data_IF_210146469875
#
_entry.id   IF_210146469875
#
_cell.length_a   1.000
_cell.length_b   1.000
_cell.length_c   1.000
_cell.angle_alpha   90.00
_cell.angle_beta   90.00
_cell.angle_gamma   90.00
#
_symmetry.space_group_name_H-M   'P 1'
#
loop_
_entity.id
_entity.type
_entity.pdbx_description
1 polymer ?
#
# COMPACT_ATOMS: atom_id res chain seq x y z
N UNK A 1 -7.58 3.25 -18.66
CA UNK A 1 -6.13 3.75 -17.32
C UNK A 1 -6.83 2.66 -16.38
N UNK A 2 -6.24 1.46 -15.95
CA UNK A 2 -6.37 0.69 -14.76
C UNK A 2 -5.75 1.29 -13.39
N UNK A 3 -6.94 1.72 -12.46
CA UNK A 3 -6.35 2.06 -11.09
C UNK A 3 -5.62 0.67 -10.59
N UNK A 4 -4.75 0.53 -9.45
CA UNK A 4 -3.62 -0.48 -9.11
C UNK A 4 -3.96 -0.21 -7.23
N UNK A 5 -5.11 -1.19 -6.22
CA UNK A 5 -4.65 -0.81 -5.06
C UNK A 5 -3.31 -0.86 -4.67
N UNK A 6 -2.82 0.17 -3.59
CA UNK A 6 -1.63 0.28 -3.10
C UNK A 6 -2.06 0.31 -1.68
N UNK A 7 -1.36 -0.47 -0.77
CA UNK A 7 -0.98 -0.54 0.72
C UNK A 7 0.07 0.69 1.16
N UNK A 8 -0.66 1.41 2.27
CA UNK A 8 0.53 2.56 2.86
C UNK A 8 0.81 2.07 4.31
N UNK A 9 2.11 2.23 4.27
CA UNK A 9 2.71 2.24 5.69
C UNK A 9 3.18 2.98 6.23
N UNK A 10 3.26 3.40 7.47
CA UNK A 10 4.02 4.15 7.98
C UNK A 10 5.09 4.19 9.75
N UNK A 11 5.73 4.77 9.96
CA UNK A 11 6.63 4.79 11.33
C UNK A 11 6.49 6.02 12.17
N UNK A 12 6.16 6.55 13.14
CA UNK A 12 6.34 8.00 13.73
C UNK A 12 7.82 8.26 14.31
N UNK A 13 8.84 6.92 14.49
CA UNK A 13 10.27 7.47 14.93
C UNK A 13 10.95 6.18 13.97
N UNK A 14 12.04 6.21 14.16
CA UNK A 14 13.06 5.17 13.65
C UNK A 14 12.91 3.55 14.33
N UNK A 15 12.67 3.87 15.21
CA UNK A 15 12.69 2.89 16.28
C UNK A 15 11.50 2.00 16.04
N UNK A 16 10.34 2.80 15.77
CA UNK A 16 9.12 2.11 15.28
C UNK A 16 8.71 0.89 14.74
N UNK A 17 7.88 0.19 14.81
CA UNK A 17 7.18 -0.86 13.79
C UNK A 17 6.62 -0.19 12.41
N UNK A 18 7.31 -0.21 11.19
CA UNK A 18 6.41 -0.18 10.04
C UNK A 18 5.29 -1.14 10.29
N UNK A 19 3.85 0.35 10.11
CA UNK A 19 2.45 -0.56 10.58
C UNK A 19 2.12 0.21 9.42
N UNK A 20 0.90 -0.82 9.26
CA UNK A 20 0.15 -0.48 7.94
C UNK A 20 -0.83 -0.03 8.22
N UNK A 21 -1.37 0.86 7.23
CA UNK A 21 -2.38 2.47 7.98
C UNK A 21 -3.89 2.68 7.11
N UNK A 22 -3.26 2.03 5.88
CA UNK A 22 -4.28 1.87 5.18
C UNK A 22 -3.84 1.80 3.33
N UNK A 23 -5.04 2.20 2.59
CA UNK A 23 -4.48 1.94 1.33
C UNK A 23 -5.41 2.94 0.34
N UNK A 24 -4.66 2.95 -0.92
CA UNK A 24 -4.77 4.22 -1.95
C UNK A 24 -5.08 3.15 -3.26
N UNK A 25 -6.04 3.98 -3.70
CA UNK A 25 -6.34 3.92 -5.52
C UNK A 25 -5.25 4.33 -6.65
N UNK A 26 -4.53 4.45 -6.89
CA UNK A 26 -4.05 4.91 -8.31
C UNK A 26 -3.84 4.45 -9.62
N UNK A 27 -3.32 5.31 -10.12
CA UNK A 27 -2.61 4.45 -11.68
C UNK A 27 -1.35 4.30 -12.08
N UNK A 28 -0.41 4.85 -11.21
CA UNK A 28 1.05 4.70 -11.24
C UNK A 28 1.42 4.92 -10.08
N UNK A 29 2.77 4.34 -9.29
CA UNK A 29 4.04 4.61 -8.62
C UNK A 29 3.99 5.92 -7.93
N UNK A 30 3.66 7.23 -8.84
CA UNK A 30 4.36 8.25 -8.49
C UNK A 30 2.98 9.55 -7.94
N UNK A 31 1.59 8.87 -8.63
CA UNK A 31 0.26 8.82 -8.39
C UNK A 31 0.18 8.40 -6.69
N UNK A 32 0.38 7.67 -6.39
CA UNK A 32 0.16 6.51 -5.14
C UNK A 32 0.90 7.13 -4.04
N UNK A 33 2.43 8.03 -4.40
CA UNK A 33 2.78 8.77 -3.61
C UNK A 33 2.55 10.14 -2.67
N UNK A 34 1.45 10.57 -4.30
CA UNK A 34 1.23 12.17 -4.10
C UNK A 34 -0.58 11.71 -3.21
N UNK A 35 -1.38 10.50 -3.20
CA UNK A 35 -2.15 10.32 -2.61
C UNK A 35 -2.18 9.95 -1.31
N UNK A 36 -1.06 9.11 -0.98
CA UNK A 36 -0.55 8.24 0.40
C UNK A 36 -0.27 9.58 0.87
N UNK A 37 0.37 10.57 0.67
CA UNK A 37 1.09 11.54 1.28
C UNK A 37 0.03 12.83 1.66
N UNK A 38 -0.88 12.68 1.04
CA UNK A 38 -2.13 13.81 0.50
C UNK A 38 -2.92 13.32 1.77
N UNK A 39 -3.74 12.24 1.88
CA UNK A 39 -4.30 11.27 2.37
C UNK A 39 -4.08 10.88 4.09
N UNK A 40 -2.59 10.63 4.41
CA UNK A 40 -2.16 10.44 5.73
C UNK A 40 -1.25 11.52 6.35
N UNK A 41 -0.72 12.35 5.65
CA UNK A 41 0.21 13.92 6.22
C UNK A 41 -0.12 14.12 7.33
N UNK A 42 -1.07 14.25 8.28
CA UNK A 42 -1.78 14.22 9.46
C UNK A 42 -0.58 14.77 10.80
N UNK A 43 0.30 13.45 10.28
CA UNK A 43 1.17 13.33 11.37
C UNK A 43 2.49 13.32 11.19
N UNK A 44 3.82 13.56 11.96
CA UNK A 44 5.37 13.59 11.50
C UNK A 44 5.82 12.39 11.81
N UNK A 45 5.25 11.63 10.41
CA UNK A 45 5.74 10.73 9.77
C UNK A 45 7.72 10.72 9.80
N UNK A 46 8.27 10.03 10.83
CA UNK A 46 9.92 9.58 10.29
C UNK A 46 9.86 8.92 8.82
N UNK A 47 9.06 8.18 8.56
CA UNK A 47 8.83 6.99 6.94
C UNK A 47 7.36 6.82 6.86
N UNK A 48 7.35 7.10 5.48
CA UNK A 48 6.38 6.33 5.06
C UNK A 48 6.43 5.73 3.39
N UNK A 49 5.85 4.75 3.47
CA UNK A 49 5.99 3.96 2.24
C UNK A 49 4.74 3.29 1.56
N UNK A 50 4.54 2.99 0.39
CA UNK A 50 3.74 2.98 -0.34
C UNK A 50 4.58 1.57 -1.62
N UNK A 51 2.90 0.19 -1.42
CA UNK A 51 3.20 -0.92 -1.79
C UNK A 51 2.51 -1.46 -2.79
N UNK A 52 1.92 -1.87 -4.40
CA UNK A 52 1.18 -2.55 -4.93
C UNK A 52 0.58 -3.84 -4.70
N UNK A 53 -0.63 -3.92 -3.66
CA UNK A 53 -1.47 -4.79 -3.28
C UNK A 53 -0.81 -6.20 -3.63
N UNK A 54 -0.61 -6.08 -5.08
CA UNK A 54 -0.16 -7.02 -6.03
C UNK A 54 1.33 -7.63 -5.75
N UNK A 55 2.20 -7.18 -4.81
CA UNK A 55 3.11 -7.44 -4.26
C UNK A 55 3.56 -8.14 -2.94
N UNK A 56 2.31 -7.90 -2.78
CA UNK A 56 1.71 -8.56 -1.40
C UNK A 56 2.19 -10.18 -1.26
N UNK A 57 2.65 -10.74 -0.65
CA UNK A 57 2.45 -12.21 -1.29
C UNK A 57 2.41 -12.64 0.23
N UNK A 58 1.00 -13.44 0.24
CA UNK A 58 0.57 -14.58 1.11
C UNK A 58 1.32 -15.23 1.36
N UNK A 59 1.24 -15.86 3.27
CA UNK A 59 2.24 -17.13 2.73
C UNK A 59 1.45 -18.49 3.52
N UNK A 60 -0.09 -18.17 3.91
CA UNK A 60 -0.66 -19.05 4.99
C UNK A 60 -2.56 -19.67 3.99
N UNK A 61 -2.61 -18.44 3.46
CA UNK A 61 -3.66 -18.33 2.93
C UNK A 61 -3.69 -18.28 0.86
N UNK A 62 -4.79 -18.85 0.20
CA UNK A 62 -4.47 -19.16 -1.12
C UNK A 62 -5.91 -18.41 -1.39
N UNK A 63 -7.03 -17.94 -0.83
CA UNK A 63 -7.51 -17.36 -0.48
C UNK A 63 -8.33 -15.96 -0.32
N UNK A 64 -7.32 -15.35 0.72
CA UNK A 64 -7.08 -14.00 1.11
C UNK A 64 -7.18 -13.01 -0.08
N UNK A 65 -7.63 -11.71 0.07
CA UNK A 65 -7.42 -10.43 -0.38
C UNK A 65 -6.34 -10.05 -1.34
N UNK A 66 -5.17 -10.25 -0.92
CA UNK A 66 -4.05 -10.48 -1.68
C UNK A 66 -3.99 -10.96 -3.01
N UNK A 67 -4.49 -12.72 -2.77
CA UNK A 67 -4.03 -13.77 -3.60
C UNK A 67 -5.06 -12.99 -4.77
N UNK A 68 -6.72 -12.40 -4.71
CA UNK A 68 -7.71 -11.79 -5.51
C UNK A 68 -6.69 -10.83 -6.46
N UNK A 69 -5.81 -10.17 -5.95
CA UNK A 69 -5.31 -8.83 -6.18
C UNK A 69 -4.20 -9.37 -7.47
N UNK A 70 -3.54 -10.52 -6.85
CA UNK A 70 -2.56 -10.53 -7.79
C UNK A 70 -3.37 -11.40 -9.19
N UNK A 71 -4.49 -12.09 -9.08
CA UNK A 71 -5.17 -12.89 -10.30
C UNK A 71 -5.87 -11.84 -10.68
N UNK A 72 -6.45 -10.05 -10.19
CA UNK A 72 -6.64 -9.28 -10.80
C UNK A 72 -6.09 -8.73 -12.05
N UNK A 73 -4.58 -8.78 -11.45
CA UNK A 73 -3.37 -8.37 -12.63
C UNK A 73 -3.05 -8.79 -13.59
N UNK A 74 -3.75 -10.54 -14.29
CA UNK A 74 -3.37 -10.97 -15.36
C UNK A 74 -4.73 -10.89 -16.39
N UNK A 75 -5.28 -10.08 -15.96
CA UNK A 75 -6.63 -9.91 -17.17
C UNK A 75 -6.28 -8.79 -17.60
#
# INVERSE_FOLDING_TARGET
>A
MREFVYDVFTRKERGDRLQHVGYVDAFDDETAKVYAWTTYSEEKWFEMCVVKRVNVLPVNRTDGLFVEAQESSHD
#
